data_IF_902040349111
#
_entry.id   IF_902040349111
#
_cell.length_a   1.000
_cell.length_b   1.000
_cell.length_c   1.000
_cell.angle_alpha   90.00
_cell.angle_beta   90.00
_cell.angle_gamma   90.00
#
_symmetry.space_group_name_H-M   'P 1'
#
loop_
_entity.id
_entity.type
_entity.pdbx_description
1 polymer ?
#
# COMPACT_ATOMS: atom_id res chain seq x y z
N UNK A 1 -28.03 3.19 0.14
CA UNK A 1 -26.84 2.91 -0.49
C UNK A 1 -25.73 4.32 -0.20
N UNK A 2 -26.28 5.31 -1.26
CA UNK A 2 -25.51 6.72 -1.18
C UNK A 2 -25.14 7.27 0.01
N UNK A 3 -25.95 6.87 1.40
CA UNK A 3 -25.97 7.46 2.21
C UNK A 3 -24.79 6.81 3.33
N UNK A 4 -24.04 5.89 2.82
CA UNK A 4 -22.76 5.27 3.58
C UNK A 4 -21.94 5.36 3.28
N UNK A 5 -21.38 6.81 3.03
CA UNK A 5 -20.51 7.93 3.25
C UNK A 5 -19.08 6.65 2.33
N UNK A 6 -19.53 6.13 1.29
CA UNK A 6 -19.04 5.04 0.42
C UNK A 6 -17.92 6.21 -0.39
N UNK A 7 -16.09 6.15 -0.69
CA UNK A 7 -15.69 7.41 -1.42
C UNK A 7 -15.11 8.05 -0.28
N UNK A 8 -15.63 8.57 1.04
CA UNK A 8 -15.48 9.52 1.46
C UNK A 8 -13.81 9.30 2.22
N UNK A 9 -12.68 10.66 1.49
CA UNK A 9 -11.84 10.16 1.71
C UNK A 9 -10.59 9.45 1.26
N UNK A 10 -11.07 9.61 -0.08
CA UNK A 10 -10.58 8.25 -1.08
C UNK A 10 -9.33 9.48 -1.89
N UNK A 11 -8.08 9.30 -1.52
CA UNK A 11 -6.84 10.40 -2.33
C UNK A 11 -6.63 9.61 -3.40
N UNK A 12 -6.98 10.33 -4.04
CA UNK A 12 -5.96 9.78 -5.54
C UNK A 12 -4.53 10.47 -5.51
N UNK A 13 -3.83 8.61 -5.69
CA UNK A 13 -2.49 8.76 -5.94
C UNK A 13 -1.02 9.85 -6.39
N UNK A 14 -1.87 9.94 -8.23
CA UNK A 14 -1.27 10.35 -8.92
C UNK A 14 -1.65 12.05 -8.29
N UNK A 15 -1.78 12.78 -7.57
CA UNK A 15 -1.80 14.15 -7.11
C UNK A 15 -0.87 14.36 -5.93
N UNK A 16 -0.47 13.35 -5.67
CA UNK A 16 0.83 12.94 -4.90
C UNK A 16 2.29 13.08 -5.25
N UNK A 17 2.84 13.74 -4.52
CA UNK A 17 4.32 13.36 -4.57
C UNK A 17 4.67 11.86 -5.17
N UNK A 18 5.23 11.59 -5.96
CA UNK A 18 5.60 10.40 -6.49
C UNK A 18 4.77 9.61 -6.50
N UNK A 19 3.58 10.08 -6.92
CA UNK A 19 2.59 9.10 -7.49
C UNK A 19 1.67 7.99 -6.58
N UNK A 20 1.97 8.62 -5.50
CA UNK A 20 1.87 7.60 -3.93
C UNK A 20 1.25 8.27 -2.88
N UNK A 21 0.38 7.81 -2.36
CA UNK A 21 -0.25 8.44 -0.94
C UNK A 21 -0.52 7.41 0.11
N UNK A 22 0.38 7.06 1.00
CA UNK A 22 -0.12 6.36 2.24
C UNK A 22 -1.60 6.60 2.79
N UNK A 23 -2.94 5.19 2.21
CA UNK A 23 -3.68 5.04 2.14
C UNK A 23 -4.47 4.07 3.05
N UNK A 24 -5.18 3.42 3.70
CA UNK A 24 -5.18 2.13 3.58
C UNK A 24 -6.19 1.66 2.14
N UNK A 25 -5.76 0.25 1.97
CA UNK A 25 -6.86 -0.08 0.47
C UNK A 25 -6.98 -1.57 1.50
N UNK A 26 -6.52 -2.31 2.85
CA UNK A 26 -6.87 -3.12 3.32
C UNK A 26 -8.13 -2.49 4.26
N UNK A 27 -9.09 -3.61 4.48
CA UNK A 27 -9.53 -3.42 5.32
C UNK A 27 -8.89 -3.30 7.07
N UNK A 28 -9.36 -3.32 8.07
CA UNK A 28 -9.17 -2.83 9.47
C UNK A 28 -8.55 -3.83 9.99
N UNK A 29 -9.00 -5.23 9.91
CA UNK A 29 -8.82 -6.46 10.19
C UNK A 29 -7.64 -6.91 9.56
N UNK A 30 -7.20 -6.19 8.88
CA UNK A 30 -6.16 -7.23 7.75
C UNK A 30 -5.05 -5.66 7.39
N UNK A 31 -4.77 -4.73 8.03
CA UNK A 31 -4.68 -3.68 7.88
C UNK A 31 -2.65 -4.26 8.86
N UNK A 32 -1.78 -3.63 8.07
CA UNK A 32 -0.18 -4.48 8.49
C UNK A 32 0.45 -5.90 8.01
N UNK A 33 -0.95 -6.51 7.33
CA UNK A 33 -0.60 -7.86 6.61
C UNK A 33 -0.20 -7.96 5.99
N UNK A 34 1.07 -8.38 5.41
CA UNK A 34 2.15 -8.75 4.11
C UNK A 34 1.31 -10.16 3.65
N UNK A 35 1.23 -10.05 2.01
CA UNK A 35 0.73 -10.43 1.21
C UNK A 35 2.24 -11.18 0.44
N UNK A 36 2.62 -9.91 0.26
CA UNK A 36 3.86 -10.18 -1.13
C UNK A 36 5.20 -10.51 -0.32
N UNK A 37 6.01 -11.88 -0.47
CA UNK A 37 6.93 -11.91 0.17
C UNK A 37 8.32 -12.31 -0.91
N UNK A 38 8.97 -11.20 -1.38
CA UNK A 38 10.29 -11.33 -2.15
C UNK A 38 11.18 -12.75 -2.01
N UNK A 39 11.17 -13.50 -3.40
CA UNK A 39 12.34 -14.26 -3.20
C UNK A 39 13.57 -13.89 -3.29
N UNK A 40 14.64 -15.44 -4.17
CA UNK A 40 15.83 -14.13 -4.20
C UNK A 40 15.91 -13.66 -5.72
N UNK A 41 14.92 -13.72 -6.04
CA UNK A 41 15.01 -13.34 -7.42
C UNK A 41 15.87 -12.04 -7.56
N UNK A 42 16.67 -11.27 -8.36
CA UNK A 42 17.17 -9.92 -8.58
C UNK A 42 15.93 -9.12 -8.62
N UNK A 43 14.79 -9.41 -9.54
CA UNK A 43 13.54 -8.74 -9.36
C UNK A 43 12.40 -8.64 -8.43
N UNK A 44 12.13 -9.62 -8.04
CA UNK A 44 11.37 -9.53 -6.48
C UNK A 44 11.97 -8.57 -5.41
N UNK A 45 13.52 -8.69 -5.32
CA UNK A 45 14.34 -8.06 -4.51
C UNK A 45 14.15 -6.25 -4.78
N UNK A 46 13.87 -6.11 -5.90
CA UNK A 46 14.00 -4.30 -6.24
C UNK A 46 12.63 -4.31 -5.97
N UNK A 47 11.43 -4.89 -6.22
CA UNK A 47 9.82 -4.87 -5.90
C UNK A 47 10.09 -4.54 -3.98
N UNK A 48 10.99 -5.74 -3.90
CA UNK A 48 10.54 -5.66 -2.38
C UNK A 48 11.36 -3.91 -1.07
N UNK A 49 12.21 -3.53 -2.18
CA UNK A 49 12.80 -2.16 -1.62
C UNK A 49 12.22 -1.12 -2.00
N UNK A 50 11.26 -1.35 -3.56
CA UNK A 50 10.11 -0.29 -3.51
C UNK A 50 8.81 -0.08 -2.94
N UNK A 51 8.37 -1.52 -2.07
CA UNK A 51 7.54 -1.72 -1.63
C UNK A 51 7.57 -1.28 -0.03
N UNK A 52 8.92 -1.27 0.18
CA UNK A 52 9.35 -0.66 1.55
C UNK A 52 9.75 0.65 1.73
N UNK A 53 10.25 1.33 0.35
CA UNK A 53 10.09 2.96 0.31
C UNK A 53 9.14 3.75 0.39
N UNK A 54 8.05 2.90 0.01
CA UNK A 54 6.52 3.88 -0.29
C UNK A 54 5.43 3.68 1.08
N UNK A 55 5.64 2.27 1.90
CA UNK A 55 5.92 2.25 2.85
C UNK A 55 6.01 2.31 4.53
N UNK A 56 7.36 3.17 4.28
CA UNK A 56 7.84 3.33 5.13
C UNK A 56 7.94 1.94 6.03
N UNK A 57 7.97 0.99 5.93
CA UNK A 57 8.18 -0.66 6.33
C UNK A 57 6.86 -1.00 7.08
N UNK A 58 6.15 -0.51 6.43
CA UNK A 58 4.58 -0.96 7.17
C UNK A 58 4.35 -2.31 6.92
N UNK A 59 4.82 -2.89 5.55
CA UNK A 59 4.41 -4.21 5.37
C UNK A 59 5.45 -4.82 5.04
N UNK A 60 6.55 -4.75 6.02
CA UNK A 60 7.78 -5.68 5.41
C UNK A 60 7.88 -6.86 6.37
N UNK A 61 6.89 -6.89 7.22
CA UNK A 61 7.19 -8.87 8.17
C UNK A 61 6.53 -9.78 7.55
#
# INVERSE_FOLDING_TARGET
>A
MKDLGYGKGYQYSHDFPGNFVQQEFLPEELEGTNFFRAGSSPKEQEIAKQLEHLWSGKYTK
#
